data_IF_244355014948
#
_entry.id   IF_244355014948
#
_cell.length_a   1.000
_cell.length_b   1.000
_cell.length_c   1.000
_cell.angle_alpha   90.00
_cell.angle_beta   90.00
_cell.angle_gamma   90.00
#
_symmetry.space_group_name_H-M   'P 1'
#
loop_
_entity.id
_entity.type
_entity.pdbx_description
1 polymer ?
#
# COMPACT_ATOMS: atom_id res chain seq x y z
N UNK A 1 -20.80 -6.04 -7.86
CA UNK A 1 -19.30 -6.06 -6.82
C UNK A 1 -17.90 -5.56 -7.63
N UNK A 2 -17.31 -4.78 -7.44
CA UNK A 2 -16.58 -3.98 -7.72
C UNK A 2 -14.84 -4.45 -7.87
N UNK A 3 -14.73 -5.59 -6.23
CA UNK A 3 -13.60 -6.17 -6.50
C UNK A 3 -14.19 -7.94 -5.95
N UNK A 4 -14.17 -7.80 -4.35
CA UNK A 4 -14.59 -8.76 -3.80
C UNK A 4 -16.46 -8.67 -2.81
N UNK A 5 -16.75 -9.54 -2.67
CA UNK A 5 -18.15 -9.61 -2.07
C UNK A 5 -17.96 -9.14 -0.55
N UNK A 6 -18.78 -8.46 0.03
CA UNK A 6 -19.33 -7.36 1.07
C UNK A 6 -18.96 -8.58 2.32
N UNK A 7 -20.05 -9.87 2.13
CA UNK A 7 -19.65 -10.43 3.54
C UNK A 7 -18.65 -10.81 2.96
N UNK A 8 -17.57 -11.33 2.33
CA UNK A 8 -16.61 -11.77 2.19
C UNK A 8 -15.45 -11.16 2.85
N UNK A 9 -15.08 -9.43 2.55
CA UNK A 9 -14.71 -8.64 3.44
C UNK A 9 -14.92 -8.64 5.06
N UNK A 10 -16.17 -8.51 5.15
CA UNK A 10 -16.45 -8.13 6.76
C UNK A 10 -16.06 -9.61 7.75
N UNK A 11 -15.47 -10.72 6.79
CA UNK A 11 -15.12 -12.27 7.91
C UNK A 11 -13.31 -11.76 8.07
N UNK A 12 -13.14 -10.83 7.05
CA UNK A 12 -11.18 -11.04 7.24
C UNK A 12 -10.56 -9.86 8.03
N UNK A 13 -9.64 -10.51 8.82
CA UNK A 13 -8.88 -9.25 10.42
C UNK A 13 -8.08 -9.06 9.86
N UNK A 14 -7.18 -9.16 8.34
CA UNK A 14 -5.77 -8.64 7.70
C UNK A 14 -5.65 -8.88 6.31
N UNK A 15 -5.22 -7.48 5.76
CA UNK A 15 -5.09 -7.68 4.37
C UNK A 15 -3.40 -6.51 3.96
N UNK A 16 -2.80 -7.51 3.75
CA UNK A 16 -1.40 -6.99 2.94
C UNK A 16 -0.66 -7.04 2.11
N UNK A 17 -1.02 -6.13 1.23
CA UNK A 17 -0.23 -6.23 -0.27
C UNK A 17 1.31 -6.09 -0.26
N UNK A 18 1.79 -6.81 -1.18
CA UNK A 18 3.28 -6.91 -1.14
C UNK A 18 3.58 -7.43 -2.50
N UNK A 19 4.47 -7.31 -2.94
CA UNK A 19 4.85 -6.94 -5.13
C UNK A 19 6.44 -7.56 -4.76
N UNK A 20 6.03 -8.42 -5.49
CA UNK A 20 7.33 -9.09 -5.82
C UNK A 20 8.16 -9.17 -6.61
N UNK A 21 7.64 -9.02 -8.15
CA UNK A 21 8.25 -7.81 -9.31
C UNK A 21 7.97 -6.79 -9.61
N UNK A 22 6.71 -6.08 -8.25
CA UNK A 22 6.26 -4.94 -8.62
C UNK A 22 6.20 -4.20 -7.45
N UNK A 23 5.02 -2.86 -7.26
CA UNK A 23 4.98 -2.68 -6.03
C UNK A 23 3.41 -2.30 -5.78
N UNK A 24 2.68 -2.35 -4.51
CA UNK A 24 1.37 -2.10 -4.93
C UNK A 24 1.12 -0.53 -4.98
N UNK A 25 1.80 0.16 -4.69
CA UNK A 25 1.63 1.73 -5.20
C UNK A 25 1.22 2.07 -6.58
N UNK A 26 2.10 1.09 -7.25
CA UNK A 26 2.39 1.53 -8.75
C UNK A 26 0.41 1.19 -9.34
N UNK A 27 -0.13 -0.01 -8.66
CA UNK A 27 -1.55 -0.53 -9.25
C UNK A 27 -2.37 1.04 -9.24
N UNK A 28 -3.35 1.13 -10.66
CA UNK A 28 -3.92 2.68 -10.41
C UNK A 28 -5.07 2.83 -9.45
N UNK A 29 -5.64 1.57 -9.38
CA UNK A 29 -6.74 1.38 -8.18
C UNK A 29 -6.18 1.00 -6.82
N UNK A 30 -5.06 1.22 -6.21
CA UNK A 30 -4.68 1.02 -5.12
C UNK A 30 -5.11 1.51 -4.10
N UNK A 31 -5.54 2.79 -4.21
CA UNK A 31 -5.92 3.80 -2.91
C UNK A 31 -7.41 3.40 -2.51
N UNK A 32 -8.12 3.37 -3.99
CA UNK A 32 -9.24 3.40 -3.98
C UNK A 32 -9.83 1.48 -3.91
N UNK A 33 -9.07 0.80 -3.93
CA UNK A 33 -9.42 -0.99 -3.05
C UNK A 33 -8.98 -0.41 -1.46
N UNK A 34 -8.36 0.45 -0.92
CA UNK A 34 -7.86 0.60 0.17
C UNK A 34 -9.38 0.80 0.85
N UNK A 35 -9.41 2.29 0.22
CA UNK A 35 -11.13 2.67 0.47
C UNK A 35 -12.36 1.65 0.79
N UNK A 36 -12.76 0.59 -0.35
CA UNK A 36 -13.46 0.31 -0.36
C UNK A 36 -13.33 -0.88 0.31
N UNK A 37 -11.93 -1.54 0.86
CA UNK A 37 -11.78 -2.55 2.08
C UNK A 37 -12.43 -2.26 3.40
N UNK A 38 -11.89 -0.83 3.59
CA UNK A 38 -12.10 0.00 4.76
C UNK A 38 -13.60 0.40 4.89
N UNK A 39 -14.09 0.76 3.69
CA UNK A 39 -15.98 0.79 4.24
C UNK A 39 -16.66 0.08 4.40
N UNK A 40 -15.96 -0.81 4.15
CA UNK A 40 -16.66 -2.25 4.08
C UNK A 40 -16.61 -3.29 5.37
N UNK A 41 -14.78 -2.92 5.59
CA UNK A 41 -14.28 -3.55 6.93
C UNK A 41 -13.48 -2.64 7.65
N UNK A 42 -14.06 -1.54 8.64
CA UNK A 42 -12.73 -0.54 9.31
C UNK A 42 -12.13 -0.88 10.44
N UNK A 43 -12.48 -2.40 10.99
CA UNK A 43 -11.82 -3.24 11.71
C UNK A 43 -10.34 -3.53 11.35
N UNK A 44 -10.52 -4.01 9.95
CA UNK A 44 -9.60 -5.11 8.61
C UNK A 44 -7.68 -4.20 9.17
N UNK A 45 -7.33 -4.95 9.70
CA UNK A 45 -6.02 -4.74 9.64
C UNK A 45 -5.12 -3.95 8.15
N UNK A 46 -4.80 -3.19 7.64
CA UNK A 46 -4.73 -2.95 5.93
C UNK A 46 -3.32 -2.65 6.13
N UNK A 47 -2.50 -3.50 5.02
CA UNK A 47 -1.01 -3.15 5.05
C UNK A 47 -0.50 -3.41 3.82
N UNK A 48 0.56 -2.42 3.33
CA UNK A 48 1.06 -2.71 1.80
C UNK A 48 2.58 -2.50 2.02
N UNK A 49 3.50 -3.15 1.50
CA UNK A 49 4.99 -3.37 1.26
C UNK A 49 5.36 -1.87 -0.50
N UNK A 50 5.92 -1.21 0.54
CA UNK A 50 6.55 -0.29 -0.70
C UNK A 50 7.74 0.54 -0.81
N UNK A 51 8.51 0.48 -2.13
CA UNK A 51 9.89 1.10 -2.28
C UNK A 51 9.74 3.26 -1.95
N UNK A 52 8.28 3.06 -1.46
CA UNK A 52 7.64 4.53 -1.69
C UNK A 52 8.01 5.89 -2.87
N UNK A 53 9.06 5.61 -3.68
CA UNK A 53 9.05 6.66 -4.42
C UNK A 53 7.97 6.84 -5.44
N UNK A 54 7.10 6.36 -5.69
CA UNK A 54 6.27 6.20 -6.91
C UNK A 54 4.94 7.06 -6.97
N UNK A 55 4.62 7.77 -5.90
CA UNK A 55 3.04 8.71 -5.81
C UNK A 55 3.46 9.97 -5.37
N UNK A 56 2.55 10.33 -5.34
CA UNK A 56 2.46 12.16 -5.38
C UNK A 56 2.20 12.22 -3.53
N UNK A 57 2.47 13.39 -2.87
CA UNK A 57 2.26 13.55 -1.69
C UNK A 57 0.57 13.73 -1.24
N UNK A 58 -0.08 13.98 -2.50
CA UNK A 58 -1.61 14.33 -1.97
C UNK A 58 -2.31 12.96 -2.00
N UNK A 59 -1.74 11.94 -2.87
CA UNK A 59 -1.98 10.45 -2.61
C UNK A 59 -1.86 9.84 -0.93
N UNK A 60 -0.14 10.11 -1.04
CA UNK A 60 0.25 9.60 0.40
C UNK A 60 -0.98 9.83 1.60
N UNK A 61 -0.98 11.40 1.50
CA UNK A 61 -1.99 12.15 2.42
C UNK A 61 -3.72 11.40 2.36
N UNK A 62 -4.35 11.25 1.14
CA UNK A 62 -5.33 10.24 1.07
C UNK A 62 -5.58 8.85 1.96
N UNK A 63 -4.57 8.34 1.33
CA UNK A 63 -3.89 6.95 1.67
C UNK A 63 -3.64 6.90 3.35
N UNK A 64 -2.97 7.96 4.02
CA UNK A 64 -3.22 7.77 5.47
C UNK A 64 -4.87 8.38 6.44
N UNK A 65 -5.53 8.51 5.61
CA UNK A 65 -7.05 8.77 6.23
C UNK A 65 -7.86 7.27 5.85
N UNK A 66 -7.27 6.32 5.75
CA UNK A 66 -8.03 5.04 6.05
C UNK A 66 -7.18 4.13 6.70
N UNK A 67 -6.23 4.53 7.28
CA UNK A 67 -5.00 4.19 8.76
C UNK A 67 -4.53 2.68 8.29
N UNK A 68 -4.07 2.78 6.76
CA UNK A 68 -2.98 1.56 6.59
C UNK A 68 -1.72 1.95 6.70
N UNK A 69 -1.56 0.56 7.53
CA UNK A 69 -0.13 0.32 7.71
C UNK A 69 0.98 0.19 6.37
N UNK A 70 1.72 1.66 6.42
CA UNK A 70 2.71 1.17 5.17
C UNK A 70 4.17 0.71 5.74
N UNK A 71 4.98 -0.17 5.43
CA UNK A 71 5.99 -0.73 5.42
C UNK A 71 7.09 -0.34 3.85
N UNK A 72 8.12 0.23 4.67
CA UNK A 72 9.05 1.26 3.37
C UNK A 72 10.11 0.27 3.36
N UNK A 73 10.08 -0.30 2.77
CA UNK A 73 11.86 -1.67 2.09
C UNK A 73 12.73 -0.07 1.46
N UNK A 74 13.77 0.28 2.74
CA UNK A 74 14.70 1.10 2.70
C UNK A 74 16.24 0.16 2.90
N UNK A 75 16.81 0.14 1.82
CA UNK A 75 18.48 -0.84 1.56
C UNK A 75 19.38 0.02 2.12
N UNK A 76 20.15 -0.27 2.69
CA UNK A 76 21.39 0.99 3.10
C UNK A 76 20.73 1.92 3.79
N UNK A 77 22.57 3.00 3.78
CA UNK A 77 21.82 4.39 3.98
C UNK A 77 22.08 4.80 2.86
N UNK A 78 21.77 6.32 3.01
CA UNK A 78 21.75 7.27 1.87
C UNK A 78 22.91 6.86 0.93
N UNK A 79 24.05 6.99 1.04
CA UNK A 79 25.81 6.85 -0.18
C UNK A 79 25.37 5.38 -0.39
N UNK A 80 24.49 4.33 0.13
CA UNK A 80 24.49 2.62 -0.61
C UNK A 80 23.09 2.37 -1.22
N UNK A 81 22.40 3.29 -0.89
CA UNK A 81 21.00 2.74 -1.29
C UNK A 81 20.83 2.80 -2.47
N UNK A 82 21.02 3.36 -3.50
CA UNK A 82 21.20 3.39 -4.88
C UNK A 82 22.05 2.57 -5.30
N UNK A 83 22.95 1.82 -5.04
CA UNK A 83 24.07 0.14 -5.07
C UNK A 83 22.61 -0.82 -5.39
N UNK A 84 21.66 -0.73 -4.61
CA UNK A 84 20.71 -1.98 -4.37
C UNK A 84 19.40 -1.60 -4.38
N UNK A 85 19.07 -0.42 -4.86
CA UNK A 85 17.56 0.27 -5.34
C UNK A 85 18.01 0.90 -6.38
N UNK A 86 17.50 0.68 -7.53
CA UNK A 86 17.98 1.60 -8.84
C UNK A 86 16.37 2.08 -8.66
N UNK A 87 16.57 3.53 -9.75
CA UNK A 87 15.01 4.32 -9.81
C UNK A 87 14.47 4.51 -8.84
N UNK A 88 14.69 4.73 -7.52
CA UNK A 88 13.83 4.99 -6.56
C UNK A 88 14.27 6.53 -5.46
N UNK A 89 13.61 7.17 -5.58
CA UNK A 89 13.55 8.23 -4.58
C UNK A 89 12.66 8.41 -3.48
N UNK A 90 13.54 8.54 -1.61
CA UNK A 90 12.77 8.55 -0.61
C UNK A 90 12.48 9.19 0.50
#
# INVERSE_FOLDING_TARGET
MKWFDVDFIKQLNHFSMCGNLGDPMIAEDTLEIFNYLYEHNPHMGLQMHTNGSGRSIEWWQALAKINVTVIFGIDGLKDTHSLYRINTNW
#
